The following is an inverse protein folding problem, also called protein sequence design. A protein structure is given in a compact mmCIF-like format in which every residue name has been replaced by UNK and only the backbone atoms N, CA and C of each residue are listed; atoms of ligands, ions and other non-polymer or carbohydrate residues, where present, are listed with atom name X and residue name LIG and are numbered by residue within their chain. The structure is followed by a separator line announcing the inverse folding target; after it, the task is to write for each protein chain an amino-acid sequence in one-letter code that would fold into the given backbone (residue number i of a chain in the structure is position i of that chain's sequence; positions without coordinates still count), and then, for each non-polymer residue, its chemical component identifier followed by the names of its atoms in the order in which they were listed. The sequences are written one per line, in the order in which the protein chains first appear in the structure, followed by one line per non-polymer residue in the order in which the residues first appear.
data_IF_261151398127
#
_entry.id   IF_261151398127
#
_cell.length_a   1.000
_cell.length_b   1.000
_cell.length_c   1.000
_cell.angle_alpha   90.00
_cell.angle_beta   90.00
_cell.angle_gamma   90.00
#
_symmetry.space_group_name_H-M   'P 1'
#
loop_
_entity.id
_entity.type
_entity.pdbx_description
1 polymer ?
#
# COMPACT_ATOMS: atom_id res chain seq x y z
N UNK A 1 3.78 0.09 18.70
CA UNK A 1 3.83 1.12 17.34
C UNK A 1 4.15 2.63 17.98
N UNK A 2 5.32 3.46 17.91
CA UNK A 2 5.53 4.68 18.58
C UNK A 2 4.52 5.74 17.60
N UNK A 3 3.47 6.03 18.02
CA UNK A 3 3.14 6.85 17.20
C UNK A 3 3.14 8.40 18.19
N UNK A 4 4.24 8.89 17.32
CA UNK A 4 4.63 9.78 17.51
C UNK A 4 3.41 10.65 17.19
N UNK A 5 2.69 10.95 17.95
CA UNK A 5 1.33 11.90 17.89
C UNK A 5 2.33 13.20 17.20
N UNK A 6 2.13 13.67 16.18
CA UNK A 6 2.99 14.80 15.91
C UNK A 6 1.63 15.83 16.00
N UNK A 7 1.71 16.34 16.76
CA UNK A 7 0.59 17.55 16.99
C UNK A 7 1.28 19.04 16.01
N UNK A 8 0.94 18.73 14.40
CA UNK A 8 1.18 19.74 13.50
C UNK A 8 0.72 19.53 11.99
N UNK A 9 0.31 19.62 10.88
CA UNK A 9 0.07 19.38 9.54
C UNK A 9 1.17 19.17 9.25
N UNK A 10 1.67 18.14 8.27
CA UNK A 10 2.58 17.63 7.49
C UNK A 10 3.13 18.83 6.89
N UNK A 11 2.54 19.77 6.38
CA UNK A 11 3.31 21.09 5.59
C UNK A 11 3.69 21.98 6.30
N UNK A 12 3.57 22.19 7.99
CA UNK A 12 4.05 23.09 8.90
C UNK A 12 5.32 22.17 9.62
N UNK A 13 5.90 21.14 9.30
CA UNK A 13 6.55 19.67 9.76
C UNK A 13 7.86 20.32 8.05
N UNK A 14 7.17 20.82 7.38
CA UNK A 14 8.41 21.12 5.87
C UNK A 14 8.13 20.10 4.85
N UNK A 15 6.66 18.78 4.90
CA UNK A 15 6.79 17.63 4.11
C UNK A 15 5.53 18.22 3.06
N UNK A 16 6.04 17.71 1.89
CA UNK A 16 4.81 17.85 1.00
C UNK A 16 4.59 16.72 0.34
N UNK A 17 3.66 15.89 -0.18
CA UNK A 17 3.62 14.76 -1.19
C UNK A 17 3.80 15.23 -2.73
N UNK A 18 4.86 14.10 -2.89
CA UNK A 18 5.68 13.98 -4.09
C UNK A 18 4.59 14.20 -5.23
N UNK A 19 4.73 14.46 -6.12
CA UNK A 19 4.06 13.76 -7.82
C UNK A 19 4.28 12.96 -8.14
N UNK A 20 3.63 12.08 -8.55
CA UNK A 20 3.31 10.38 -9.15
C UNK A 20 4.91 9.93 -10.05
N UNK A 21 4.97 11.45 -10.93
CA UNK A 21 5.95 10.96 -11.90
C UNK A 21 7.91 11.43 -11.27
N UNK A 22 7.94 11.74 -9.81
CA UNK A 22 9.05 12.10 -9.41
C UNK A 22 9.85 10.87 -8.82
N UNK A 23 10.99 10.83 -9.00
CA UNK A 23 11.52 9.38 -8.65
C UNK A 23 10.88 8.98 -7.62
N UNK A 24 10.76 7.32 -7.40
CA UNK A 24 10.28 6.34 -6.81
C UNK A 24 11.39 5.81 -5.78
N UNK A 25 11.28 4.96 -5.14
CA UNK A 25 11.90 4.39 -4.21
C UNK A 25 11.40 2.32 -4.68
N UNK A 26 10.17 2.52 -4.45
CA UNK A 26 9.49 0.96 -4.91
C UNK A 26 8.23 1.30 -4.89
N UNK A 27 7.14 0.04 -5.57
CA UNK A 27 5.89 0.23 -5.38
C UNK A 27 5.34 -0.35 -4.52
N UNK A 28 4.16 -0.38 -4.12
CA UNK A 28 2.98 -1.48 -3.22
C UNK A 28 2.23 -2.01 -3.39
N UNK A 29 1.51 -3.43 -3.38
CA UNK A 29 0.63 -3.44 -3.98
C UNK A 29 -0.05 -4.56 -2.93
N UNK A 30 -1.29 -4.62 -3.21
CA UNK A 30 -2.15 -5.57 -2.07
C UNK A 30 -2.32 -7.20 -3.06
N UNK A 31 -2.43 -7.58 -2.64
CA UNK A 31 -2.88 -9.21 -3.39
C UNK A 31 -4.22 -9.60 -3.19
N UNK A 32 -4.87 -10.26 -4.65
CA UNK A 32 -6.35 -9.75 -4.77
C UNK A 32 -6.78 -11.55 -4.19
N UNK A 33 -7.77 -11.93 -3.32
CA UNK A 33 -8.66 -13.15 -3.01
C UNK A 33 -9.63 -13.35 -2.54
N UNK A 34 -10.09 -12.25 -2.22
CA UNK A 34 -11.35 -12.27 -1.56
C UNK A 34 -12.74 -12.54 -2.78
N UNK A 35 -13.64 -13.95 -2.45
CA UNK A 35 -14.26 -14.78 -3.91
C UNK A 35 -15.39 -13.75 -4.20
N UNK A 36 -16.37 -12.81 -2.80
CA UNK A 36 -17.05 -11.81 -3.09
C UNK A 36 -17.14 -10.77 -4.22
N UNK A 37 -15.94 -10.25 -4.59
CA UNK A 37 -15.41 -9.49 -5.60
C UNK A 37 -14.85 -10.00 -6.19
N UNK A 38 -13.96 -10.67 -6.16
CA UNK A 38 -13.09 -11.69 -6.98
C UNK A 38 -13.80 -13.03 -7.93
N UNK A 39 -14.21 -12.98 -8.76
CA UNK A 39 -14.82 -14.27 -9.50
C UNK A 39 -13.47 -15.54 -9.65
N UNK A 40 -14.19 -16.70 -9.63
CA UNK A 40 -13.13 -17.70 -10.02
C UNK A 40 -12.39 -17.96 -8.69
N UNK A 41 -12.40 -17.24 -7.52
CA UNK A 41 -11.23 -17.03 -6.15
C UNK A 41 -10.29 -16.51 -6.57
N UNK A 42 -10.54 -15.46 -7.00
CA UNK A 42 -9.38 -14.44 -7.60
C UNK A 42 -8.75 -14.56 -8.59
N UNK A 43 -8.35 -16.21 -9.29
CA UNK A 43 -7.51 -16.58 -9.81
C UNK A 43 -7.21 -15.50 -11.18
N UNK A 44 -8.04 -15.15 -12.00
CA UNK A 44 -7.74 -14.54 -12.96
C UNK A 44 -7.40 -13.04 -12.47
N UNK A 45 -7.64 -12.44 -11.35
CA UNK A 45 -7.15 -11.08 -10.62
C UNK A 45 -5.61 -11.12 -10.32
N UNK A 46 -5.58 -12.85 -9.72
CA UNK A 46 -4.42 -13.06 -9.26
C UNK A 46 -3.09 -12.65 -10.67
N UNK A 47 -3.31 -13.41 -11.31
CA UNK A 47 -2.44 -13.28 -12.56
C UNK A 47 -2.42 -12.14 -13.42
N UNK A 48 -3.54 -11.18 -13.60
CA UNK A 48 -3.28 -9.90 -13.81
C UNK A 48 -2.49 -8.87 -12.98
N UNK A 49 -2.68 -8.91 -11.73
CA UNK A 49 -2.00 -8.43 -10.70
C UNK A 49 -0.18 -8.94 -10.98
N UNK A 50 0.21 -10.35 -11.24
CA UNK A 50 1.05 -10.88 -11.22
C UNK A 50 1.95 -9.79 -12.53
N UNK A 51 1.25 -9.66 -13.31
CA UNK A 51 1.84 -8.87 -14.87
C UNK A 51 1.63 -8.01 -14.56
N UNK A 52 0.82 -7.09 -13.25
CA UNK A 52 1.52 -5.67 -13.47
C UNK A 52 2.58 -5.54 -12.44
N UNK A 53 2.73 -6.54 -11.59
CA UNK A 53 3.65 -6.48 -10.77
C UNK A 53 4.77 -6.56 -11.41
N UNK A 54 5.06 -8.00 -12.37
CA UNK A 54 6.01 -7.96 -13.28
C UNK A 54 6.35 -6.81 -14.37
N UNK A 55 5.79 -6.18 -14.50
CA UNK A 55 5.56 -4.70 -15.60
C UNK A 55 6.64 -3.91 -14.85
N UNK A 56 6.13 -3.56 -13.63
CA UNK A 56 6.49 -2.38 -12.73
C UNK A 56 7.93 -3.02 -12.26
N UNK A 57 8.49 -4.52 -11.63
CA UNK A 57 9.14 -4.72 -10.82
C UNK A 57 10.62 -4.18 -12.16
N UNK A 58 10.58 -4.38 -13.58
CA UNK A 58 11.38 -3.66 -14.77
C UNK A 58 12.23 -2.39 -14.58
N UNK A 59 11.04 -2.02 -13.79
CA UNK A 59 11.59 0.17 -13.55
C UNK A 59 11.87 0.16 -12.24
N UNK A 60 11.22 -0.51 -11.29
CA UNK A 60 11.68 -0.35 -9.36
C UNK A 60 11.23 -1.71 -8.87
N UNK A 61 12.09 -1.46 -7.62
CA UNK A 61 11.62 -3.09 -7.16
C UNK A 61 9.68 -2.97 -6.48
N UNK A 62 8.91 -4.26 -6.44
CA UNK A 62 8.08 -3.77 -6.01
C UNK A 62 7.92 -5.03 -4.61
N UNK A 63 7.34 -4.41 -3.68
CA UNK A 63 6.50 -5.16 -2.21
C UNK A 63 5.23 -5.35 -2.73
N UNK A 64 4.72 -6.77 -2.36
CA UNK A 64 3.23 -7.84 -2.56
C UNK A 64 3.12 -7.69 -0.64
N UNK A 65 2.08 -7.19 -0.46
CA UNK A 65 1.34 -7.32 0.45
C UNK A 65 0.67 -9.00 0.34
N UNK A 66 0.44 -10.12 1.19
CA UNK A 66 -0.49 -11.22 0.91
C UNK A 66 -0.87 -11.91 1.70
N UNK A 67 -1.83 -12.47 2.26
CA UNK A 67 -2.40 -12.86 3.13
C UNK A 67 -1.72 -14.28 3.68
N UNK A 68 -1.84 -14.92 4.92
CA UNK A 68 -0.35 -15.79 5.07
C UNK A 68 -1.39 -17.07 4.64
N UNK A 69 -2.78 -17.20 4.20
CA UNK A 69 -3.78 -17.91 3.28
C UNK A 69 -2.92 -18.18 1.72
N UNK A 70 -2.76 -16.47 1.39
CA UNK A 70 -2.30 -16.81 -0.11
C UNK A 70 -0.74 -16.80 -0.82
N UNK A 71 0.24 -16.49 1.01
CA UNK A 71 1.63 -16.17 0.73
C UNK A 71 2.29 -17.52 -0.05
N UNK A 72 2.25 -18.98 0.28
CA UNK A 72 2.51 -20.24 -0.59
C UNK A 72 2.41 -19.79 -2.53
N UNK A 73 1.04 -19.40 -2.22
CA UNK A 73 0.57 -19.02 -3.71
C UNK A 73 1.46 -18.08 -4.58
N UNK A 74 1.03 -17.20 -3.67
CA UNK A 74 2.50 -15.69 -4.32
C UNK A 74 3.05 -16.12 -4.88
N UNK A 75 3.94 -16.42 -3.62
CA UNK A 75 5.73 -17.09 -4.38
C UNK A 75 5.33 -18.33 -5.17
N UNK A 76 4.38 -18.85 -5.42
CA UNK A 76 4.87 -19.54 -6.54
C UNK A 76 4.77 -19.02 -7.88
N UNK A 77 4.14 -17.95 -7.90
CA UNK A 77 3.72 -17.15 -9.64
C UNK A 77 4.46 -16.39 -9.34
N UNK A 78 5.82 -15.54 -8.76
CA UNK A 78 6.30 -14.94 -8.83
C UNK A 78 7.91 -15.44 -8.32
N UNK A 79 7.90 -16.75 -8.17
CA UNK A 79 9.65 -17.06 -8.13
C UNK A 79 10.23 -16.97 -8.72
N UNK A 80 10.17 -16.33 -9.84
CA UNK A 80 11.51 -16.22 -10.99
C UNK A 80 11.41 -14.54 -11.24
N UNK A 81 10.79 -13.72 -10.28
CA UNK A 81 10.64 -12.00 -10.12
C UNK A 81 11.74 -11.60 -9.06
N UNK A 82 12.87 -11.29 -9.00
CA UNK A 82 13.76 -11.21 -8.38
C UNK A 82 13.64 -9.82 -7.52
N UNK A 83 13.46 -9.06 -8.10
CA UNK A 83 13.04 -7.51 -7.81
C UNK A 83 11.65 -7.29 -7.08
N UNK A 84 10.75 -8.28 -7.28
CA UNK A 84 9.81 -8.52 -6.49
C UNK A 84 9.62 -9.09 -5.36
N UNK A 85 9.26 -8.54 -3.63
CA UNK A 85 8.98 -9.02 -2.54
C UNK A 85 7.86 -8.77 -2.27
N UNK A 86 7.68 -10.32 -1.27
CA UNK A 86 6.62 -10.92 -1.08
C UNK A 86 6.44 -10.63 0.73
N UNK A 87 5.70 -9.79 1.17
CA UNK A 87 5.51 -9.46 2.76
C UNK A 87 4.09 -10.30 3.04
N UNK A 88 4.21 -10.99 4.12
CA UNK A 88 2.76 -11.41 4.66
C UNK A 88 2.23 -10.46 5.51
N UNK A 89 1.06 -10.04 5.30
CA UNK A 89 0.49 -9.00 5.92
C UNK A 89 -1.00 -9.25 5.65
N UNK A 90 -1.99 -9.25 6.60
CA UNK A 90 -3.80 -9.28 6.84
C UNK A 90 -3.69 -7.84 5.87
N UNK A 91 -5.31 -7.98 4.87
CA UNK A 91 -6.12 -7.04 4.16
C UNK A 91 -7.39 -7.57 4.40
N UNK A 92 -8.31 -6.61 4.28
CA UNK A 92 -9.79 -7.02 3.69
C UNK A 92 -10.38 -6.82 2.08
N UNK A 93 -9.42 -6.02 1.40
CA UNK A 93 -9.38 -5.95 -0.36
C UNK A 93 -7.74 -5.47 -0.35
N UNK A 94 -7.25 -5.49 -2.14
CA UNK A 94 -6.17 -5.61 -2.24
C UNK A 94 -6.05 -4.13 -2.79
N UNK A 95 -6.58 -2.50 -2.52
CA UNK A 95 -6.85 -1.52 -2.96
C UNK A 95 -5.70 -0.30 -2.19
N UNK A 96 -4.70 -0.68 -2.18
CA UNK A 96 -3.81 0.16 -1.22
C UNK A 96 -3.42 1.48 -2.05
N UNK A 97 -4.19 1.72 -2.61
CA UNK A 97 -4.32 3.36 -3.81
C UNK A 97 -5.28 4.15 -2.52
N UNK A 98 -6.04 3.23 -1.79
CA UNK A 98 -6.85 4.40 -1.65
C UNK A 98 -6.95 4.16 0.46
N UNK A 99 -6.10 2.61 0.56
CA UNK A 99 -6.04 2.27 2.17
C UNK A 99 -4.63 2.22 2.81
N UNK A 100 -3.65 2.39 1.55
CA UNK A 100 -2.11 2.45 1.70
C UNK A 100 -2.12 3.80 2.21
N UNK A 101 -0.86 3.85 2.59
CA UNK A 101 0.24 5.18 3.69
C UNK A 101 0.37 6.10 2.03
N UNK A 102 -0.50 7.73 2.17
CA UNK A 102 -0.15 8.50 1.28
C UNK A 102 1.49 8.92 1.49
N UNK A 103 2.77 8.55 1.27
CA UNK A 103 3.66 8.91 1.37
C UNK A 103 4.34 10.32 1.19
N UNK A 104 4.86 11.09 2.00
CA UNK A 104 5.44 12.80 2.29
C UNK A 104 6.70 12.89 2.56
N UNK A 105 7.54 13.76 1.57
CA UNK A 105 8.96 13.65 1.54
C UNK A 105 9.45 15.34 2.45
N UNK A 106 10.46 15.26 3.05
CA UNK A 106 10.84 16.08 4.03
C UNK A 106 11.54 17.33 2.04
N UNK A 107 10.91 18.86 2.03
CA UNK A 107 11.01 19.46 1.21
C UNK A 107 12.22 21.14 1.37
N UNK A 108 11.89 21.19 3.05
CA UNK A 108 12.06 21.86 3.70
C UNK A 108 12.61 21.76 5.02
N UNK A 109 13.14 22.81 5.49
CA UNK A 109 13.44 22.86 6.91
C UNK A 109 12.21 23.11 7.55
N UNK A 110 12.18 22.05 8.46
CA UNK A 110 10.92 21.94 9.93
C UNK A 110 11.29 23.20 10.68
N UNK A 111 9.84 23.83 10.82
CA UNK A 111 9.71 24.83 11.91
C UNK A 111 9.11 24.16 13.36
N UNK A 112 9.13 23.20 13.26
CA UNK A 112 8.10 22.28 14.30
C UNK A 112 9.10 21.76 15.87
N UNK A 113 10.24 22.20 15.38
CA UNK A 113 11.58 21.54 16.47
C UNK A 113 11.82 20.11 16.58
N UNK A 114 11.29 19.50 15.97
CA UNK A 114 10.74 18.20 16.46
C UNK A 114 11.77 17.18 15.40
N UNK A 115 12.23 16.33 15.62
CA UNK A 115 13.21 15.52 14.66
C UNK A 115 12.41 14.89 13.60
N UNK A 116 12.37 15.04 12.36
CA UNK A 116 11.93 14.72 10.87
C UNK A 116 12.71 13.47 10.14
N UNK A 117 11.77 12.52 9.97
CA UNK A 117 12.54 11.51 8.92
C UNK A 117 12.38 11.92 7.75
N UNK A 118 13.48 11.71 6.41
CA UNK A 118 13.37 11.93 4.99
C UNK A 118 12.45 12.18 3.87
N UNK A 119 11.43 11.04 5.17
CA UNK A 119 10.30 10.06 4.43
C UNK A 119 9.29 10.01 5.50
N UNK A 120 8.12 10.10 5.46
CA UNK A 120 6.90 9.56 6.22
C UNK A 120 5.53 9.39 5.64
N UNK A 121 4.85 8.77 6.18
CA UNK A 121 3.37 8.34 5.51
C UNK A 121 2.18 9.13 5.98
N UNK A 122 1.43 9.48 5.84
CA UNK A 122 -0.02 10.35 6.03
C UNK A 122 -1.20 8.73 5.72
N UNK A 123 -1.69 8.48 6.80
CA UNK A 123 -2.40 7.21 7.77
C UNK A 123 -3.53 8.05 7.26
N UNK A 124 -4.62 7.68 6.53
CA UNK A 124 -6.07 8.34 6.54
C UNK A 124 -7.10 6.84 6.95
N UNK A 125 -8.19 7.66 7.35
CA UNK A 125 -9.01 6.44 7.77
C UNK A 125 -9.76 6.31 6.68
N UNK A 126 -9.42 4.76 6.19
CA UNK A 126 -10.37 4.02 5.18
C UNK A 126 -11.86 3.78 6.04
N UNK A 127 -12.74 3.97 5.12
CA UNK A 127 -13.93 3.07 5.28
C UNK A 127 -14.49 2.40 3.97
N UNK A 128 -13.77 1.80 3.66
CA UNK A 128 -14.48 1.00 2.05
C UNK A 128 -15.35 1.70 1.44
N UNK A 129 -14.81 3.02 1.08
CA UNK A 129 -16.01 3.92 0.10
C UNK A 129 -16.83 4.29 0.41
N UNK A 130 -17.40 4.48 1.77
CA UNK A 130 -19.11 4.45 2.44
C UNK A 130 -19.02 4.18 3.02
N UNK A 131 -18.47 3.69 4.39
CA UNK A 131 -18.81 2.67 5.53
C UNK A 131 -20.06 2.08 5.62
N UNK A 132 -20.55 2.08 6.79
CA UNK A 132 -21.68 0.79 7.16
C UNK A 132 -22.96 0.86 6.00
N UNK A 133 -23.50 2.39 5.29
CA UNK A 133 -24.47 2.31 4.62
C UNK A 133 -23.77 2.29 2.81
N UNK A 134 -23.22 2.84 2.43
CA UNK A 134 -23.00 2.73 1.32
C UNK A 134 -21.36 2.38 0.65
N UNK A 135 -20.61 1.74 1.45
CA UNK A 135 -19.36 0.58 1.53
C UNK A 135 -19.75 -0.38 0.67
N UNK A 136 -18.79 -0.84 -0.03
CA UNK A 136 -18.09 -1.84 -0.96
C UNK A 136 -18.33 -3.19 -0.07
N UNK A 137 -17.97 -2.90 1.47
CA UNK A 137 -18.29 -4.00 2.29
C UNK A 137 -18.03 -3.93 3.69
N UNK A 138 -18.65 -4.83 4.63
CA UNK A 138 -19.03 -4.39 5.96
C UNK A 138 -17.65 -4.37 6.79
N UNK A 139 -16.67 -5.06 6.88
CA UNK A 139 -15.57 -5.23 7.61
C UNK A 139 -14.35 -4.12 6.69
N UNK A 140 -13.48 -3.74 7.09
CA UNK A 140 -12.35 -2.62 6.93
C UNK A 140 -11.37 -3.02 7.79
N UNK A 141 -11.52 -3.74 9.59
CA UNK A 141 -10.86 -3.39 10.01
C UNK A 141 -9.48 -3.64 10.08
N UNK A 142 -8.91 -4.27 8.66
CA UNK A 142 -7.56 -4.79 8.19
C UNK A 142 -7.13 -3.65 7.44
N UNK A 143 -8.05 -2.68 6.81
CA UNK A 143 -7.21 -2.18 6.35
C UNK A 143 -6.75 -0.69 6.19
#
# INVERSE_FOLDING_TARGET
KIEMDLEGKPSLMGYRMPAEWEPHQQCWMGWPERPDNWRENARFGQHAFVEVASAISQFEPVTICVSSAQYTTACHLLQNKPNIRIVEMSMNDSWFRDSGPTFVVLDRESSSGYEVHPVAGIDWIFNSWGGTEEGCYSDWSLD
#
